data_IF_293871620480
#
_entry.id   IF_293871620480
#
_cell.length_a   1.000
_cell.length_b   1.000
_cell.length_c   1.000
_cell.angle_alpha   90.00
_cell.angle_beta   90.00
_cell.angle_gamma   90.00
#
_symmetry.space_group_name_H-M   'P 1'
#
loop_
_entity.id
_entity.type
_entity.pdbx_description
1 polymer ?
#
# COMPACT_ATOMS: atom_id res chain seq x y z
N UNK A 1 -29.10 45.18 -50.83
CA UNK A 1 -28.14 44.18 -51.28
C UNK A 1 -27.59 43.80 -50.32
N UNK A 2 -27.22 42.46 -49.85
CA UNK A 2 -26.25 41.67 -48.87
C UNK A 2 -26.18 42.05 -47.27
N UNK A 3 -26.26 41.16 -45.98
CA UNK A 3 -25.91 41.52 -45.06
C UNK A 3 -24.77 41.17 -44.39
N UNK A 4 -24.16 42.12 -43.76
CA UNK A 4 -22.64 41.90 -43.01
C UNK A 4 -22.49 40.49 -42.34
N UNK A 5 -21.38 39.73 -42.87
CA UNK A 5 -20.93 38.26 -42.24
C UNK A 5 -20.71 38.71 -40.73
N UNK A 6 -20.65 38.58 -39.65
CA UNK A 6 -20.07 38.19 -38.44
C UNK A 6 -19.41 36.85 -38.28
N UNK A 7 -17.98 36.51 -38.32
CA UNK A 7 -17.45 35.38 -38.54
C UNK A 7 -17.47 35.38 -36.69
N UNK A 8 -18.03 34.84 -35.52
CA UNK A 8 -17.42 34.17 -34.16
C UNK A 8 -16.49 33.39 -34.81
N UNK A 9 -15.30 33.63 -34.18
CA UNK A 9 -13.92 32.66 -33.54
C UNK A 9 -14.26 32.09 -32.66
N UNK A 10 -14.63 30.87 -32.38
CA UNK A 10 -14.43 29.76 -30.87
C UNK A 10 -12.77 29.74 -30.83
N UNK A 11 -12.37 30.40 -30.11
CA UNK A 11 -11.00 29.90 -29.28
C UNK A 11 -11.15 28.38 -28.34
N UNK A 12 -10.24 27.72 -28.96
CA UNK A 12 -10.48 26.51 -27.97
C UNK A 12 -8.97 26.83 -27.20
N UNK A 13 -9.58 27.34 -26.08
CA UNK A 13 -8.73 27.07 -25.07
C UNK A 13 -7.87 25.72 -24.25
N UNK A 14 -6.64 25.52 -24.81
CA UNK A 14 -6.36 24.19 -24.70
C UNK A 14 -5.58 24.41 -23.65
N UNK A 15 -6.61 23.80 -22.44
CA UNK A 15 -5.79 23.44 -21.22
C UNK A 15 -4.77 22.48 -21.33
N UNK A 16 -3.31 23.09 -21.09
CA UNK A 16 -2.28 22.57 -21.17
C UNK A 16 -2.00 21.80 -19.64
N UNK A 17 -2.76 20.30 -19.58
CA UNK A 17 -2.50 19.71 -18.31
C UNK A 17 -0.64 19.94 -17.68
N UNK A 18 -0.60 20.55 -17.14
CA UNK A 18 0.50 21.00 -16.78
C UNK A 18 1.39 19.39 -15.81
N UNK A 19 1.89 18.62 -16.42
CA UNK A 19 2.39 17.28 -15.69
C UNK A 19 2.95 17.97 -14.59
N UNK A 20 3.15 18.36 -13.47
CA UNK A 20 3.57 18.18 -12.03
C UNK A 20 4.93 17.28 -11.98
N UNK A 21 6.26 17.48 -11.54
CA UNK A 21 7.16 16.71 -11.27
C UNK A 21 6.84 15.64 -10.35
N UNK A 22 6.68 14.37 -10.34
CA UNK A 22 6.77 13.11 -9.62
C UNK A 22 8.05 13.17 -8.88
N UNK A 23 7.69 12.88 -7.67
CA UNK A 23 8.63 12.95 -6.90
C UNK A 23 8.54 11.53 -6.31
N UNK A 24 9.80 11.02 -6.64
CA UNK A 24 10.05 9.61 -6.56
C UNK A 24 9.86 9.01 -4.74
N UNK A 25 9.18 8.47 -4.55
CA UNK A 25 8.84 8.16 -3.00
C UNK A 25 10.54 7.75 -2.83
N UNK A 26 11.06 7.80 -1.47
CA UNK A 26 12.71 7.47 -1.21
C UNK A 26 12.28 6.63 -0.10
N UNK A 27 12.65 5.20 -0.35
CA UNK A 27 11.76 4.15 0.29
C UNK A 27 13.08 3.62 1.58
N UNK A 28 12.60 4.79 2.95
CA UNK A 28 14.01 4.59 4.03
C UNK A 28 12.66 4.60 5.27
N UNK A 29 11.08 5.09 5.04
CA UNK A 29 10.00 5.01 6.10
C UNK A 29 9.87 6.20 6.84
N UNK A 30 10.43 6.79 6.16
CA UNK A 30 10.38 8.40 6.65
C UNK A 30 9.89 9.34 5.75
N UNK A 31 9.24 10.33 6.65
CA UNK A 31 8.10 11.74 5.50
C UNK A 31 6.98 10.86 4.86
N UNK A 32 6.62 9.57 5.23
CA UNK A 32 5.34 9.50 4.38
C UNK A 32 4.60 10.15 3.55
N UNK A 33 4.25 11.15 4.21
CA UNK A 33 3.05 12.19 4.18
C UNK A 33 3.40 12.81 2.61
N UNK A 34 4.64 13.34 2.86
CA UNK A 34 5.61 14.22 2.31
C UNK A 34 5.95 13.61 0.82
N UNK A 35 6.07 12.25 0.44
CA UNK A 35 6.44 11.67 -0.90
C UNK A 35 5.59 11.74 -2.01
N UNK A 36 4.58 12.41 -1.96
CA UNK A 36 3.16 12.22 -3.25
C UNK A 36 2.54 11.26 -2.99
N UNK A 37 2.80 10.21 -2.50
CA UNK A 37 1.72 9.10 -2.81
C UNK A 37 0.63 9.69 -2.21
N UNK A 38 -1.00 9.03 -3.05
CA UNK A 38 -1.83 9.36 -2.41
C UNK A 38 -2.54 8.42 -1.35
N UNK A 39 -3.11 9.36 -0.42
CA UNK A 39 -3.69 8.75 0.86
C UNK A 39 -4.97 8.08 0.36
N UNK A 40 -4.79 6.80 0.53
CA UNK A 40 -5.67 5.53 0.57
C UNK A 40 -6.94 5.10 1.49
N UNK A 41 -6.31 5.34 2.85
CA UNK A 41 -7.39 4.82 4.21
C UNK A 41 -5.90 5.50 5.21
N UNK A 42 -7.02 6.00 6.50
CA UNK A 42 -6.82 6.23 7.41
C UNK A 42 -7.25 5.35 8.77
N UNK A 43 -6.34 5.51 9.68
CA UNK A 43 -7.23 4.96 11.33
C UNK A 43 -8.74 5.51 11.82
N UNK A 44 -8.93 4.57 11.96
CA UNK A 44 -10.18 5.50 12.31
C UNK A 44 -10.81 5.28 13.98
N UNK A 45 -9.64 4.19 14.57
CA UNK A 45 -9.89 3.23 15.32
C UNK A 45 -9.12 3.34 16.73
N UNK A 46 -8.91 3.85 17.72
CA UNK A 46 -8.05 3.79 18.81
C UNK A 46 -7.25 2.64 19.08
N UNK A 47 -5.61 2.82 19.35
CA UNK A 47 -5.34 1.56 19.42
C UNK A 47 -5.34 0.59 20.81
N UNK A 48 -5.57 -0.76 20.47
CA UNK A 48 -5.63 -1.81 21.63
C UNK A 48 -4.85 -2.24 21.95
N UNK A 49 -3.03 -2.28 21.06
CA UNK A 49 -2.25 -2.54 20.74
C UNK A 49 -1.24 -1.85 21.79
N UNK A 50 -1.21 -0.78 22.31
CA UNK A 50 -0.46 0.51 22.66
C UNK A 50 -0.18 1.80 21.89
N UNK A 51 0.21 2.63 22.07
CA UNK A 51 0.71 4.03 21.80
C UNK A 51 2.09 4.24 21.65
N UNK A 52 2.93 4.18 20.95
CA UNK A 52 3.82 4.49 20.51
C UNK A 52 4.83 6.04 20.76
N UNK A 53 5.05 6.21 21.73
CA UNK A 53 5.47 7.71 22.68
C UNK A 53 6.97 8.01 22.71
N UNK A 54 7.80 6.51 22.46
CA UNK A 54 9.15 7.34 23.11
C UNK A 54 10.05 7.14 21.81
N UNK A 55 9.83 6.86 20.30
CA UNK A 55 10.60 7.19 18.96
C UNK A 55 11.63 6.33 18.92
N UNK A 56 11.55 5.15 19.65
CA UNK A 56 12.53 3.73 19.92
C UNK A 56 12.18 2.84 18.55
N UNK A 57 13.56 2.56 17.45
CA UNK A 57 13.29 2.18 16.54
C UNK A 57 12.98 0.50 17.04
N UNK A 58 13.70 -0.04 18.01
CA UNK A 58 13.90 -1.41 18.34
C UNK A 58 12.84 -1.82 18.97
N UNK A 59 11.87 -0.94 20.08
CA UNK A 59 11.17 -1.34 20.47
C UNK A 59 9.75 -0.49 20.65
N UNK A 60 9.31 0.68 19.90
CA UNK A 60 7.85 1.26 19.72
C UNK A 60 7.47 1.75 20.84
N UNK A 61 7.02 0.84 22.09
CA UNK A 61 5.99 1.23 23.46
C UNK A 61 4.37 0.33 22.49
N UNK A 62 4.60 0.04 21.55
CA UNK A 62 3.06 -0.06 21.21
C UNK A 62 3.40 -0.35 19.43
N UNK A 63 2.10 -1.07 19.59
CA UNK A 63 1.90 -1.17 17.66
C UNK A 63 0.77 -0.76 17.53
N UNK A 64 0.99 0.24 16.30
CA UNK A 64 -0.34 1.06 15.78
C UNK A 64 -0.17 1.11 14.51
N UNK A 65 -1.15 1.81 13.41
CA UNK A 65 -1.16 2.10 11.91
C UNK A 65 -2.21 2.79 11.92
N UNK A 66 -1.83 4.42 11.13
CA UNK A 66 -2.02 5.12 11.06
C UNK A 66 -2.87 5.54 9.63
N UNK A 67 -2.31 5.70 8.95
CA UNK A 67 -2.41 5.98 7.50
C UNK A 67 -1.72 4.93 5.84
N UNK A 68 -2.44 4.77 5.16
CA UNK A 68 -2.34 4.20 4.55
C UNK A 68 -1.95 5.08 2.91
N UNK A 69 -0.82 5.19 1.86
CA UNK A 69 -0.81 5.82 0.68
C UNK A 69 -0.26 4.89 -0.26
N UNK A 70 -0.53 5.18 -1.25
CA UNK A 70 -0.42 4.21 -2.84
C UNK A 70 -0.74 4.05 -3.71
N UNK A 71 0.32 4.21 -4.73
CA UNK A 71 0.23 4.46 -6.29
C UNK A 71 0.74 3.02 -7.21
N UNK A 72 0.08 3.14 -7.83
CA UNK A 72 1.05 2.24 -9.19
C UNK A 72 1.25 3.42 -10.41
N UNK A 73 2.99 3.27 -10.76
CA UNK A 73 3.58 3.82 -11.06
C UNK A 73 4.40 2.88 -12.44
N UNK A 74 4.76 3.01 -13.69
CA UNK A 74 5.30 2.60 -14.44
C UNK A 74 5.88 1.01 -14.01
N UNK A 75 4.48 0.31 -13.60
CA UNK A 75 4.14 -1.24 -13.61
C UNK A 75 4.72 -1.20 -11.84
N UNK A 76 5.56 -0.76 -10.62
CA UNK A 76 6.03 -0.30 -9.58
C UNK A 76 4.81 -0.45 -8.53
N UNK A 77 4.34 -0.87 -7.37
CA UNK A 77 3.04 -0.69 -6.67
C UNK A 77 3.97 -0.42 -5.31
N UNK A 78 3.67 1.76 -4.91
CA UNK A 78 4.50 2.43 -4.06
C UNK A 78 3.89 2.17 -3.10
N UNK A 79 3.80 1.45 -1.46
CA UNK A 79 3.40 1.62 -0.47
C UNK A 79 3.63 2.38 0.65
N UNK A 80 2.78 3.56 1.08
CA UNK A 80 3.56 3.81 2.32
C UNK A 80 2.65 3.68 3.65
N UNK A 81 3.02 3.51 4.41
CA UNK A 81 2.33 3.15 5.81
C UNK A 81 3.17 3.84 7.05
N UNK A 82 2.28 4.94 7.20
CA UNK A 82 2.84 5.55 8.73
C UNK A 82 2.16 4.62 10.10
N UNK A 83 3.21 3.86 11.15
CA UNK A 83 2.65 3.62 12.58
C UNK A 83 4.10 2.93 13.14
N UNK A 84 3.58 1.88 13.68
CA UNK A 84 4.88 1.35 14.72
C UNK A 84 4.10 0.15 14.93
N UNK A 85 5.70 -0.95 15.15
CA UNK A 85 5.54 -1.83 15.41
C UNK A 85 6.55 -2.77 16.97
N UNK A 86 5.87 -2.91 18.00
CA UNK A 86 6.20 -2.77 18.83
C UNK A 86 7.38 -4.20 18.72
N UNK A 87 8.36 -4.22 19.66
CA UNK A 87 9.75 -4.89 20.03
C UNK A 87 9.31 -6.41 20.74
N UNK A 88 8.43 -6.74 20.58
CA UNK A 88 7.82 -8.17 21.64
C UNK A 88 6.97 -9.12 20.22
N UNK A 89 8.12 -9.14 19.01
CA UNK A 89 6.96 -10.15 18.19
C UNK A 89 5.75 -9.76 17.49
N UNK A 90 4.92 -9.16 17.79
CA UNK A 90 3.64 -8.89 16.80
C UNK A 90 4.10 -8.57 15.35
N UNK A 91 2.89 -9.00 14.72
CA UNK A 91 3.11 -8.99 13.49
C UNK A 91 2.35 -8.07 12.63
N UNK A 92 3.12 -7.64 12.02
CA UNK A 92 1.92 -6.25 10.76
C UNK A 92 1.98 -7.70 9.66
N UNK A 93 0.76 -7.90 8.52
CA UNK A 93 0.27 -8.51 7.47
C UNK A 93 -0.39 -7.40 6.81
N UNK A 94 0.47 -7.52 5.60
CA UNK A 94 -0.08 -6.89 4.34
C UNK A 94 -0.50 -8.35 3.38
N UNK A 95 -1.80 -8.19 3.31
CA UNK A 95 -2.39 -9.46 2.16
C UNK A 95 -2.57 -8.21 0.68
N UNK A 96 -2.25 -8.66 -0.05
CA UNK A 96 -2.06 -8.28 -1.69
C UNK A 96 -2.87 -9.53 -2.59
N UNK A 97 -4.34 -8.57 -3.26
CA UNK A 97 -4.72 -9.17 -4.22
C UNK A 97 -4.24 -8.62 -5.80
N UNK A 98 -3.33 -9.48 -6.52
CA UNK A 98 -2.55 -8.56 -7.68
C UNK A 98 -2.82 -9.65 -9.04
N UNK A 99 -3.05 -10.93 -9.07
CA UNK A 99 -3.48 -12.01 -10.27
C UNK A 99 -4.48 -12.69 -9.78
N UNK A 100 -5.09 -13.14 -10.42
CA UNK A 100 -6.41 -14.20 -10.48
C UNK A 100 -5.69 -15.05 -9.89
N UNK A 101 -6.16 -15.72 -8.65
CA UNK A 101 -6.06 -16.89 -8.05
C UNK A 101 -6.15 -16.05 -6.53
N UNK A 102 -5.87 -16.98 -5.16
CA UNK A 102 -5.81 -17.01 -4.45
C UNK A 102 -6.78 -17.16 -3.59
N UNK A 103 -6.99 -16.54 -2.27
CA UNK A 103 -7.82 -16.84 -1.18
C UNK A 103 -9.12 -15.64 -0.43
N UNK A 104 -10.27 -15.94 -0.57
CA UNK A 104 -11.28 -15.14 -0.22
C UNK A 104 -11.13 -15.38 1.52
N UNK A 105 -11.23 -16.34 1.78
CA UNK A 105 -11.24 -16.56 3.03
C UNK A 105 -9.68 -17.65 2.92
N UNK A 106 -8.99 -17.04 4.47
CA UNK A 106 -7.84 -17.52 4.82
C UNK A 106 -7.75 -19.24 4.90
N UNK A 107 -6.92 -19.83 4.53
CA UNK A 107 -6.45 -21.28 4.54
C UNK A 107 -5.99 -21.44 5.49
N UNK A 108 -5.89 -22.84 6.16
CA UNK A 108 -4.76 -23.23 7.20
C UNK A 108 -4.13 -24.33 6.73
N UNK A 109 -3.52 -24.06 5.62
CA UNK A 109 -2.08 -24.88 4.85
C UNK A 109 -1.13 -23.44 4.07
N UNK A 110 -0.96 -22.42 4.51
CA UNK A 110 -0.89 -21.69 3.73
C UNK A 110 1.12 -21.49 4.80
N UNK A 111 2.13 -21.14 3.47
CA UNK A 111 3.58 -21.05 4.37
C UNK A 111 3.28 -19.32 3.92
N UNK A 112 4.43 -19.13 5.67
CA UNK A 112 5.18 -18.10 5.46
C UNK A 112 6.60 -17.62 5.59
N UNK A 113 6.82 -18.83 5.23
CA UNK A 113 8.05 -18.36 5.53
C UNK A 113 9.22 -18.34 7.23
N UNK A 114 8.26 -18.88 7.77
CA UNK A 114 8.28 -18.57 9.24
C UNK A 114 7.98 -19.59 10.02
N UNK A 115 7.03 -19.62 11.25
CA UNK A 115 6.51 -20.77 12.29
C UNK A 115 4.73 -21.04 11.86
N UNK A 116 4.88 -20.84 10.44
CA UNK A 116 3.23 -20.96 10.39
C UNK A 116 2.07 -20.27 10.83
N UNK A 117 2.45 -19.07 11.23
CA UNK A 117 1.51 -18.27 12.22
C UNK A 117 0.41 -17.73 11.73
N UNK A 118 0.52 -17.26 10.09
CA UNK A 118 -0.25 -17.13 8.99
C UNK A 118 -1.39 -17.96 8.94
N UNK A 119 -1.44 -19.09 9.33
CA UNK A 119 -2.81 -20.34 9.91
C UNK A 119 -3.08 -20.21 10.91
N UNK A 120 -2.34 -19.70 12.16
CA UNK A 120 -3.29 -18.93 12.76
C UNK A 120 -4.42 -18.01 13.15
N UNK A 121 -4.63 -17.34 11.46
CA UNK A 121 -5.60 -16.66 10.96
C UNK A 121 -6.59 -16.88 9.93
N UNK A 122 -6.46 -18.76 9.74
CA UNK A 122 -7.48 -19.41 9.11
C UNK A 122 -8.84 -18.87 9.34
N UNK A 123 -9.86 -19.42 8.43
CA UNK A 123 -11.44 -18.62 8.39
C UNK A 123 -11.09 -16.94 8.38
N UNK A 124 -9.75 -15.97 8.13
CA UNK A 124 -9.92 -14.64 8.46
C UNK A 124 -10.65 -14.55 6.75
N UNK A 125 -11.18 -13.22 6.36
CA UNK A 125 -12.12 -13.13 5.47
C UNK A 125 -11.61 -11.99 4.18
N UNK A 126 -11.86 -11.55 2.91
CA UNK A 126 -11.79 -10.17 3.16
C UNK A 126 -12.67 -9.97 2.23
N UNK A 127 -12.85 -8.51 2.68
CA UNK A 127 -14.14 -7.96 1.96
C UNK A 127 -14.01 -7.23 0.73
N UNK A 128 -15.33 -7.35 0.07
CA UNK A 128 -15.14 -6.75 -1.37
C UNK A 128 -15.26 -7.48 -2.47
N UNK A 129 -14.83 -9.16 -2.06
CA UNK A 129 -14.85 -10.14 -2.88
C UNK A 129 -13.76 -10.43 -3.27
N UNK A 130 -12.91 -9.57 -3.25
CA UNK A 130 -11.24 -10.07 -3.11
C UNK A 130 -10.79 -11.28 -2.71
N UNK A 131 -9.32 -11.79 -3.05
CA UNK A 131 -8.88 -13.04 -3.32
C UNK A 131 -7.30 -12.67 -3.10
N UNK A 132 -7.19 -12.77 -1.81
CA UNK A 132 -5.79 -12.37 -1.66
C UNK A 132 -4.43 -13.30 -2.09
N UNK A 133 -3.97 -13.15 -2.58
CA UNK A 133 -3.27 -14.18 -3.44
C UNK A 133 -1.56 -13.79 -3.01
N UNK A 134 -1.20 -12.85 -2.43
CA UNK A 134 0.51 -12.97 -2.03
C UNK A 134 0.30 -12.08 -0.43
N UNK A 135 1.00 -11.77 0.23
CA UNK A 135 1.67 -10.37 1.23
C UNK A 135 3.20 -10.61 1.66
N UNK A 136 3.24 -9.53 2.30
CA UNK A 136 4.49 -9.57 3.31
C UNK A 136 3.79 -9.82 4.97
N UNK A 137 4.84 -10.29 5.59
CA UNK A 137 4.76 -10.05 6.88
C UNK A 137 5.98 -9.49 7.53
N UNK A 138 5.44 -7.96 8.36
CA UNK A 138 6.64 -7.68 8.99
C UNK A 138 6.54 -8.30 10.84
N UNK A 139 8.04 -8.45 10.97
CA UNK A 139 7.89 -8.33 12.71
C UNK A 139 9.47 -7.88 12.93
N UNK A 140 8.96 -7.46 14.48
CA UNK A 140 10.44 -7.01 15.29
C UNK A 140 10.66 -7.65 16.64
N UNK A 141 11.69 -8.29 17.34
CA UNK A 141 11.75 -8.06 18.81
C UNK A 141 12.95 -9.22 18.63
N UNK A 142 13.48 -8.90 20.17
CA UNK A 142 14.72 -9.77 20.78
C UNK A 142 15.92 -9.36 20.10
N UNK A 143 15.51 -8.39 19.48
CA UNK A 143 16.69 -7.75 18.47
C UNK A 143 17.32 -8.47 17.50
N UNK A 144 15.71 -9.15 16.69
CA UNK A 144 15.80 -9.24 14.78
C UNK A 144 14.81 -9.19 14.64
N UNK A 145 15.19 -8.50 13.19
CA UNK A 145 13.64 -7.66 12.14
C UNK A 145 13.99 -8.52 11.26
N UNK A 146 12.69 -8.93 10.66
CA UNK A 146 11.31 -9.65 9.55
C UNK A 146 10.90 -8.95 8.43
N UNK A 147 11.26 -9.31 7.31
CA UNK A 147 9.83 -8.92 6.26
C UNK A 147 10.34 -10.03 5.46
N UNK A 148 9.27 -10.78 5.17
CA UNK A 148 8.94 -11.99 4.26
C UNK A 148 7.82 -11.95 3.97
N UNK A 149 8.11 -12.40 2.56
CA UNK A 149 7.08 -12.46 1.51
C UNK A 149 6.31 -13.63 1.61
N UNK A 150 4.96 -14.55 1.37
CA UNK A 150 4.52 -15.58 0.72
C UNK A 150 3.85 -15.38 -0.17
N UNK A 151 3.11 -16.55 -0.77
CA UNK A 151 2.20 -16.87 -2.01
C UNK A 151 1.38 -18.10 -1.69
N UNK A 152 0.40 -17.37 -1.42
CA UNK A 152 -1.12 -18.27 -1.21
C UNK A 152 -1.22 -18.95 -2.28
N UNK A 153 -0.94 -18.90 -3.78
CA UNK A 153 -1.48 -19.32 -4.99
C UNK A 153 -0.52 -20.65 -4.98
N UNK A 154 0.90 -20.33 -4.74
CA UNK A 154 1.96 -21.66 -4.69
C UNK A 154 2.20 -22.13 -3.66
N UNK A 155 1.55 -21.68 -2.71
CA UNK A 155 2.17 -21.81 -1.17
C UNK A 155 3.84 -22.18 -1.19
N UNK A 156 3.77 -20.80 -0.78
CA UNK A 156 5.52 -20.75 -0.99
C UNK A 156 5.78 -19.56 -0.01
N UNK A 157 6.66 -19.29 0.24
CA UNK A 157 7.62 -17.74 0.98
C UNK A 157 8.87 -17.74 0.67
N UNK A 158 9.30 -16.46 1.67
CA UNK A 158 10.76 -16.36 1.31
C UNK A 158 10.97 -15.30 2.04
N UNK A 159 12.93 -14.90 2.05
CA UNK A 159 13.12 -13.71 3.13
C UNK A 159 13.01 -12.37 1.89
N UNK A 160 12.20 -11.38 2.63
CA UNK A 160 12.81 -10.25 1.70
C UNK A 160 14.14 -9.47 2.03
N UNK A 161 14.00 -8.93 3.51
CA UNK A 161 15.24 -8.22 4.39
C UNK A 161 15.09 -8.93 5.93
N UNK A 162 16.07 -9.28 6.43
CA UNK A 162 16.00 -10.01 7.59
C UNK A 162 17.27 -9.51 8.57
N UNK A 163 17.16 -9.00 9.90
CA UNK A 163 18.57 -8.92 10.33
C UNK A 163 18.30 -9.00 12.14
N UNK A 164 19.67 -8.89 12.86
CA UNK A 164 19.40 -8.83 13.95
C UNK A 164 20.83 -8.08 14.69
N UNK A 165 20.71 -7.40 15.81
CA UNK A 165 21.23 -6.35 15.89
C UNK A 165 21.15 -5.05 16.88
N UNK A 166 21.64 -4.29 17.60
CA UNK A 166 21.57 -2.85 17.76
C UNK A 166 22.16 -1.91 16.73
N UNK A 167 20.65 -1.28 16.21
CA UNK A 167 21.31 -0.51 15.21
C UNK A 167 20.34 -1.10 13.92
N UNK A 168 19.91 -1.91 14.16
CA UNK A 168 19.31 -2.43 12.74
C UNK A 168 17.87 -1.95 11.55
N UNK A 169 17.48 -1.53 12.42
CA UNK A 169 16.06 -0.08 11.87
C UNK A 169 17.31 1.50 12.48
N UNK A 170 16.90 2.28 11.60
CA UNK A 170 15.84 1.92 10.60
C UNK A 170 16.62 1.36 9.20
N UNK A 171 15.30 0.90 8.02
CA UNK A 171 16.05 0.01 6.97
C UNK A 171 15.42 1.17 5.91
N UNK A 172 16.74 1.18 4.77
CA UNK A 172 16.04 2.29 3.47
C UNK A 172 16.92 1.28 2.93
N UNK A 173 15.90 0.87 1.75
CA UNK A 173 16.40 0.61 -0.01
C UNK A 173 16.76 -1.15 0.24
N UNK A 174 16.35 -2.17 1.07
CA UNK A 174 16.69 -3.04 1.19
C UNK A 174 15.71 -4.24 0.93
N UNK A 175 15.69 -5.11 -0.14
CA UNK A 175 14.91 -6.04 -0.63
C UNK A 175 15.59 -7.17 -1.66
N UNK A 176 14.41 -7.94 -1.91
CA UNK A 176 14.70 -9.48 -2.19
C UNK A 176 14.31 -9.60 -3.51
N UNK A 177 13.56 -10.22 -4.70
CA UNK A 177 12.51 -10.62 -5.41
C UNK A 177 11.26 -9.74 -5.74
N UNK A 178 12.10 -8.47 -6.37
CA UNK A 178 11.19 -7.42 -6.65
C UNK A 178 10.48 -7.04 -5.72
N UNK A 179 10.51 -6.90 -3.95
CA UNK A 179 10.31 -5.86 -3.23
C UNK A 179 11.66 -5.10 -2.61
N UNK A 180 11.85 -3.77 -2.54
CA UNK A 180 12.41 -3.27 -1.96
C UNK A 180 11.68 -2.34 -0.37
N UNK A 181 12.38 -2.04 1.01
CA UNK A 181 11.65 -1.75 1.83
C UNK A 181 12.65 -0.90 2.72
N UNK A 182 12.07 -0.27 3.43
CA UNK A 182 11.90 0.82 3.86
C UNK A 182 11.10 0.88 5.43
N UNK A 183 11.83 1.09 6.42
CA UNK A 183 11.29 1.11 7.77
C UNK A 183 11.39 1.67 8.62
N UNK A 184 11.18 3.17 9.23
CA UNK A 184 11.56 4.00 9.89
C UNK A 184 10.27 3.93 11.36
N UNK A 185 10.63 3.18 12.81
CA UNK A 185 9.69 2.08 13.64
C UNK A 185 9.90 3.60 14.37
N UNK A 186 10.17 4.74 14.09
CA UNK A 186 10.34 5.79 15.81
C UNK A 186 9.03 7.01 15.74
N UNK A 187 8.11 6.41 14.92
CA UNK A 187 6.64 7.01 15.03
C UNK A 187 6.30 7.46 16.44
N UNK A 188 5.81 8.51 16.59
CA UNK A 188 5.43 8.85 18.10
C UNK A 188 3.99 9.95 17.78
N UNK A 189 3.36 10.23 16.38
CA UNK A 189 2.21 10.68 16.13
C UNK A 189 0.97 9.81 15.55
N UNK A 190 0.15 9.93 15.72
CA UNK A 190 -0.79 9.21 15.26
C UNK A 190 -2.05 9.13 16.13
N UNK A 191 -2.72 7.41 15.84
CA UNK A 191 -3.64 7.08 16.75
C UNK A 191 -2.80 6.81 18.35
N UNK A 192 -4.23 7.16 19.09
CA UNK A 192 -3.42 6.48 20.85
C UNK A 192 -4.38 5.76 21.40
N UNK A 193 -4.51 5.41 22.58
CA UNK A 193 -5.11 4.38 23.35
C UNK A 193 -6.85 4.90 23.41
N UNK A 194 -7.19 6.17 23.35
CA UNK A 194 -8.59 6.75 23.53
C UNK A 194 -8.88 7.66 21.90
N UNK A 195 -8.13 7.93 21.10
CA UNK A 195 -8.50 8.52 19.77
C UNK A 195 -7.83 8.41 18.82
N UNK A 196 -8.65 8.70 17.51
CA UNK A 196 -7.83 8.31 16.19
C UNK A 196 -8.01 9.47 15.10
N UNK A 197 -8.09 10.93 15.96
CA UNK A 197 -8.03 11.86 15.35
C UNK A 197 -6.81 11.74 15.58
N UNK A 198 -5.73 11.89 15.70
CA UNK A 198 -4.58 11.98 15.03
C UNK A 198 -3.90 11.49 13.79
N UNK A 199 -4.45 10.36 13.49
CA UNK A 199 -3.66 9.59 12.44
C UNK A 199 -3.35 10.17 11.69
N UNK A 200 -3.60 11.32 10.94
CA UNK A 200 -3.05 11.88 9.54
C UNK A 200 -1.60 12.54 10.36
N UNK A 201 -1.50 12.53 11.36
CA UNK A 201 -0.20 13.26 11.98
C UNK A 201 0.93 12.63 11.62
N UNK A 202 0.72 10.99 11.87
CA UNK A 202 2.07 10.34 11.89
C UNK A 202 2.69 10.47 10.46
N UNK A 203 3.85 10.38 10.45
CA UNK A 203 4.88 10.19 9.33
C UNK A 203 5.64 9.18 9.05
N UNK A 204 6.40 8.75 9.85
CA UNK A 204 7.12 7.10 10.12
C UNK A 204 6.72 6.37 10.38
N UNK A 205 6.46 4.84 9.32
CA UNK A 205 6.81 3.68 9.84
C UNK A 205 7.31 2.79 8.71
N UNK A 206 6.20 2.09 7.24
CA UNK A 206 6.37 1.33 6.11
C UNK A 206 6.74 1.97 4.98
N UNK A 207 7.72 1.92 4.17
CA UNK A 207 7.27 2.02 2.81
C UNK A 207 7.74 0.80 2.10
N UNK A 208 7.18 0.48 0.89
CA UNK A 208 7.32 -0.70 0.38
C UNK A 208 7.22 -0.73 -1.30
N UNK A 209 8.00 -0.81 -1.93
CA UNK A 209 8.30 -1.10 -3.77
C UNK A 209 7.78 -2.13 -3.85
N UNK A 210 7.35 -2.65 -4.82
CA UNK A 210 7.37 -3.80 -5.64
C UNK A 210 7.00 -3.77 -7.46
N UNK A 211 8.10 -4.15 -7.80
CA UNK A 211 7.75 -4.15 -9.34
C UNK A 211 7.21 -5.35 -9.98
N UNK A 212 6.06 -5.37 -10.05
CA UNK A 212 4.83 -5.93 -10.39
C UNK A 212 5.48 -6.99 -11.34
N UNK A 213 5.95 -6.77 -12.51
CA UNK A 213 6.23 -7.84 -13.44
C UNK A 213 7.56 -8.60 -13.00
N UNK A 214 8.52 -8.19 -12.37
CA UNK A 214 9.47 -9.17 -11.27
C UNK A 214 8.93 -9.93 -10.06
N UNK A 215 7.81 -9.57 -9.00
CA UNK A 215 7.33 -9.69 -8.48
C UNK A 215 6.30 -10.93 -8.30
N UNK A 216 5.56 -10.99 -9.14
CA UNK A 216 4.08 -11.27 -9.46
C UNK A 216 3.83 -11.77 -11.15
N UNK A 217 4.89 -11.29 -12.12
CA UNK A 217 4.41 -11.43 -13.68
C UNK A 217 3.47 -10.79 -13.89
N UNK A 218 3.00 -9.73 -13.08
CA UNK A 218 1.87 -8.57 -13.80
C UNK A 218 2.46 -7.69 -14.06
N UNK A 219 1.86 -6.98 -15.49
CA UNK A 219 2.61 -5.73 -15.92
C UNK A 219 1.46 -4.47 -16.19
N UNK A 220 0.19 -4.62 -15.50
CA UNK A 220 -1.28 -3.86 -15.10
C UNK A 220 -2.41 -4.33 -14.35
N UNK A 221 -3.08 -4.04 -13.70
CA UNK A 221 -4.22 -4.18 -13.28
C UNK A 221 -4.27 -3.52 -11.91
N UNK A 222 -5.25 -3.38 -11.04
CA UNK A 222 -6.14 -2.49 -9.88
C UNK A 222 -5.48 -3.79 -9.20
N UNK A 223 -4.79 -3.51 -7.83
CA UNK A 223 -3.98 -4.22 -6.72
C UNK A 223 -5.57 -3.85 -5.47
N UNK A 224 -5.32 -4.33 -4.88
CA UNK A 224 -6.36 -4.91 -3.80
C UNK A 224 -5.25 -5.31 -2.75
N UNK A 225 -5.68 -4.08 -1.54
CA UNK A 225 -4.82 -4.21 -0.01
C UNK A 225 -5.49 -4.15 1.14
N UNK A 226 -5.48 -4.77 1.88
CA UNK A 226 -5.68 -5.87 3.20
C UNK A 226 -4.78 -5.64 3.90
N UNK A 227 -4.54 -5.03 5.66
CA UNK A 227 -3.61 -5.23 6.46
C UNK A 227 -4.32 -5.38 7.76
N UNK A 228 -3.07 -5.75 8.51
CA UNK A 228 -3.50 -6.20 10.27
C UNK A 228 -2.21 -6.50 11.15
N UNK A 229 -2.53 -5.65 11.87
CA UNK A 229 -1.66 -5.88 13.04
C UNK A 229 -1.95 -7.17 14.01
N UNK A 230 -1.29 -8.28 14.72
CA UNK A 230 -1.41 -9.29 15.52
C UNK A 230 -0.68 -9.58 16.46
N UNK A 231 -1.16 -10.19 17.46
CA UNK A 231 0.14 -10.90 18.33
C UNK A 231 1.26 -12.02 17.65
N UNK A 232 2.09 -12.06 18.58
CA UNK A 232 3.03 -13.08 18.46
C UNK A 232 3.21 -14.22 17.29
N UNK A 233 1.95 -14.43 17.83
CA UNK A 233 1.61 -16.15 17.26
C UNK A 233 0.44 -15.42 15.63
N UNK A 234 -0.27 -14.53 15.60
CA UNK A 234 -0.64 -14.17 15.22
C UNK A 234 -2.13 -14.41 15.05
N UNK A 235 -2.44 -15.53 16.40
CA UNK A 235 -3.42 -16.08 16.73
C UNK A 235 -4.95 -15.27 17.44
N UNK A 236 -4.25 -13.72 17.66
CA UNK A 236 -5.41 -13.06 18.18
C UNK A 236 -4.82 -11.54 16.96
N UNK A 237 -5.91 -11.12 16.39
CA UNK A 237 -5.87 -9.99 15.15
C UNK A 237 -6.26 -8.38 16.24
N UNK A 238 -5.22 -7.63 16.10
CA UNK A 238 -5.92 -6.41 17.08
C UNK A 238 -7.02 -5.76 16.21
N UNK A 239 -7.17 -4.57 16.54
CA UNK A 239 -8.33 -3.52 15.59
C UNK A 239 -7.61 -2.40 14.81
N UNK A 240 -5.70 -2.66 14.97
CA UNK A 240 -5.06 -1.80 13.98
C UNK A 240 -4.81 -2.89 12.99
N UNK A 241 -5.87 -2.22 11.75
CA UNK A 241 -5.82 -2.35 10.41
C UNK A 241 -5.77 -0.93 9.77
N UNK A 242 -5.88 -1.30 7.94
CA UNK A 242 -6.27 -0.67 7.32
C UNK A 242 -6.75 -1.01 5.85
N UNK A 243 -7.57 -0.79 5.51
CA UNK A 243 -8.77 0.63 6.18
C UNK A 243 -8.92 0.23 7.85
N UNK A 244 -9.65 1.19 8.00
CA UNK A 244 -10.07 1.08 9.50
C UNK A 244 -11.39 0.73 9.70
N UNK A 245 -11.69 -0.28 11.01
CA UNK A 245 -12.56 -1.18 11.57
C UNK A 245 -13.77 -0.08 11.70
N UNK A 246 -14.09 0.98 11.66
CA UNK A 246 -15.13 2.30 12.41
C UNK A 246 -14.78 1.82 13.52
N UNK A 247 -14.31 2.10 14.08
CA UNK A 247 -14.43 1.96 15.75
C UNK A 247 -13.99 0.89 16.30
N UNK A 248 -14.37 -0.54 16.13
CA UNK A 248 -14.41 -2.07 16.92
C UNK A 248 -13.17 -2.30 17.67
N UNK A 249 -13.75 -2.37 18.43
CA UNK A 249 -12.20 -3.38 19.66
C UNK A 249 -11.65 -4.30 18.33
N UNK A 250 -10.28 -4.93 19.44
CA UNK A 250 -9.97 -5.99 18.93
C UNK A 250 -10.73 -7.36 17.95
N UNK A 251 -10.29 -7.60 17.46
CA UNK A 251 -11.14 -8.89 16.77
C UNK A 251 -10.74 -10.29 17.28
N UNK A 252 -9.90 -10.26 18.09
CA UNK A 252 -9.63 -11.59 18.45
C UNK A 252 -9.02 -12.89 17.19
N UNK A 253 -9.89 -14.45 17.19
CA UNK A 253 -9.35 -14.84 16.42
C UNK A 253 -9.62 -14.56 14.87
N UNK A 254 -9.07 -15.13 13.87
CA UNK A 254 -9.23 -14.75 12.66
C UNK A 254 -10.65 -15.81 11.97
N UNK A 255 -10.74 -16.50 12.43
CA UNK A 255 -12.10 -16.98 12.16
C UNK A 255 -13.85 -16.39 12.66
N UNK A 256 -14.31 -16.17 11.24
CA UNK A 256 -15.96 -15.22 11.29
C UNK A 256 -15.49 -14.01 11.27
N UNK A 257 -14.12 -13.47 11.11
CA UNK A 257 -13.78 -12.22 10.53
C UNK A 257 -13.58 -11.54 9.08
N UNK A 258 -13.68 -9.83 8.89
CA UNK A 258 -13.36 -9.86 7.76
C UNK A 258 -12.88 -8.49 7.63
N UNK A 259 -11.61 -8.26 7.22
CA UNK A 259 -10.68 -7.21 6.78
C UNK A 259 -11.62 -6.43 5.90
N UNK A 260 -11.55 -5.13 6.20
CA UNK A 260 -12.02 -4.04 5.08
C UNK A 260 -10.59 -3.93 3.47
N UNK A 261 -10.85 -4.33 2.68
CA UNK A 261 -10.04 -4.08 1.55
C UNK A 261 -10.00 -2.53 0.75
N UNK A 262 -8.98 -2.01 0.01
CA UNK A 262 -8.50 -0.90 -0.56
C UNK A 262 -8.46 -1.66 -1.69
N UNK A 263 -8.64 -0.46 -3.24
CA UNK A 263 -8.09 -0.93 -4.03
C UNK A 263 -7.17 0.08 -4.76
N UNK A 264 -6.25 -0.07 -5.36
CA UNK A 264 -5.42 0.68 -5.81
C UNK A 264 -5.40 1.06 -6.98
N UNK A 265 -5.81 1.96 -7.74
CA UNK A 265 -6.36 1.62 -9.60
C UNK A 265 -4.83 1.82 -10.25
N UNK A 266 -4.48 0.79 -10.93
CA UNK A 266 -4.16 0.66 -12.16
C UNK A 266 -4.42 2.00 -13.09
N UNK A 267 -2.98 2.41 -13.51
CA UNK A 267 -3.34 3.41 -14.68
C UNK A 267 -3.56 3.20 -16.05
N UNK A 268 -5.04 3.30 -16.22
CA UNK A 268 -5.52 3.52 -17.71
C UNK A 268 -5.05 3.20 -18.78
N UNK A 269 -4.52 1.99 -19.56
CA UNK A 269 -3.49 2.12 -20.75
C UNK A 269 -4.37 3.20 -21.68
N UNK A 270 -3.88 4.18 -21.90
CA UNK A 270 -4.48 4.25 -23.74
C UNK A 270 -4.41 3.44 -24.34
N UNK A 271 -6.07 2.96 -24.96
CA UNK A 271 -5.93 2.07 -25.70
C UNK A 271 -5.14 2.56 -26.71
N UNK A 272 -4.61 1.48 -27.79
CA UNK A 272 -4.17 2.25 -28.98
C UNK A 272 -5.18 3.27 -29.89
N UNK A 273 -6.41 2.83 -29.73
CA UNK A 273 -7.25 4.02 -30.49
C UNK A 273 -7.10 5.59 -29.61
N UNK A 274 -7.06 5.35 -28.69
CA UNK A 274 -6.87 6.70 -27.91
C UNK A 274 -6.03 7.82 -28.17
N UNK A 275 -4.76 7.35 -28.54
CA UNK A 275 -3.94 7.65 -28.78
C UNK A 275 -3.65 7.77 -30.96
N UNK A 276 -4.62 7.09 -31.56
CA UNK A 276 -4.55 7.48 -32.66
C UNK A 276 -5.55 8.36 -33.03
N UNK A 277 -6.55 8.64 -32.01
CA UNK A 277 -7.69 10.00 -32.43
C UNK A 277 -7.06 11.17 -32.24
N UNK A 278 -6.00 11.08 -30.98
CA UNK A 278 -5.26 12.41 -30.93
C UNK A 278 -4.56 12.74 -32.02
N UNK A 279 -3.11 11.72 -32.20
CA UNK A 279 -2.90 12.15 -33.88
C UNK A 279 -3.54 12.52 -34.93
N UNK A 280 -4.74 11.67 -35.42
CA UNK A 280 -5.38 12.17 -36.37
C UNK A 280 -6.08 13.51 -36.04
N UNK A 281 -6.44 13.98 -34.93
CA UNK A 281 -7.14 15.13 -35.10
C UNK A 281 -6.42 16.74 -35.03
N UNK A 282 -5.08 16.26 -34.43
CA UNK A 282 -3.93 17.08 -34.98
C UNK A 282 -3.61 17.38 -36.32
N UNK A 283 -3.54 16.23 -36.89
CA UNK A 283 -3.21 15.80 -38.26
C UNK A 283 -3.75 16.85 -39.28
N UNK A 284 -5.06 16.65 -39.07
CA UNK A 284 -6.43 17.08 -39.53
C UNK A 284 -6.36 18.62 -39.23
N UNK A 285 -6.36 19.10 -38.00
CA UNK A 285 -6.14 20.45 -38.22
C UNK A 285 -5.16 21.13 -38.82
N UNK A 286 -3.83 20.23 -39.11
CA UNK A 286 -2.34 20.71 -39.64
C UNK A 286 -2.73 20.73 -41.29
N UNK A 287 -3.62 19.79 -41.54
CA UNK A 287 -4.03 19.55 -43.54
C UNK A 287 -4.80 20.97 -43.58
N UNK A 288 -5.61 21.27 -42.84
CA UNK A 288 -7.24 22.20 -43.25
C UNK A 288 -6.14 23.81 -43.68
N UNK A 289 -5.39 23.78 -43.02
CA UNK A 289 -4.50 25.26 -42.78
C UNK A 289 -3.58 25.47 -44.41
N UNK A 290 -3.21 24.17 -44.90
CA UNK A 290 -2.08 24.10 -46.11
C UNK A 290 -3.20 24.19 -47.35
N UNK A 291 -4.22 24.63 -47.64
CA UNK A 291 -5.06 24.32 -48.63
C UNK A 291 -5.61 26.05 -49.46
N UNK A 292 -5.12 27.07 -48.51
CA UNK A 292 -4.61 27.82 -48.89
C UNK A 292 -3.88 29.28 -48.73
N UNK A 293 -3.25 29.08 -49.64
CA UNK A 293 -2.50 29.98 -50.23
C UNK A 293 -2.08 29.73 -51.94
#
# INVERSE_FOLDING_TARGET
MNPCRVGAAIGACLMGLLAQPAFAAVIDGANIPSEGLTLRATQDTPTGFGNATGGGQDSAGGSEVNALYADINGGVLTIGITGNLEGNFNKFFLFIDAVPGGENVLANDNADGGFGEINNMAGLAFANGATMDHGLRFEIGGGFYGVRQFDLIDNTAGDVATGGGPGDLPLAGVGSGGFTVGWDNSNVLGVDGASAAGAATATSGWEIEIDLVQAYGLSQGDINLAMVVTNGDAGFLSNQTLPGLNGAGNLGGGNGQTLPVVTIPGLPVPEPSAALLMGVVASTIAATRRVRG
#
